data_IF_198872821180
#
_entry.id   IF_198872821180
#
_cell.length_a   1.000
_cell.length_b   1.000
_cell.length_c   1.000
_cell.angle_alpha   90.00
_cell.angle_beta   90.00
_cell.angle_gamma   90.00
#
_symmetry.space_group_name_H-M   'P 1'
#
loop_
_entity.id
_entity.type
_entity.pdbx_description
1 polymer ?
#
# COMPACT_ATOMS: atom_id res chain seq x y z
N UNK A 1 49.13 8.00 -10.51
CA UNK A 1 48.31 8.48 -10.75
C UNK A 1 47.18 7.43 -11.36
N UNK A 2 47.43 6.14 -10.99
CA UNK A 2 46.78 5.42 -11.50
C UNK A 2 45.58 4.71 -10.56
N UNK A 3 45.23 5.13 -9.54
CA UNK A 3 44.44 4.64 -7.97
C UNK A 3 43.09 5.19 -7.81
N UNK A 4 42.43 6.33 -8.74
CA UNK A 4 41.80 7.19 -8.82
C UNK A 4 40.50 6.41 -9.56
N UNK A 5 40.97 6.23 -10.30
CA UNK A 5 40.23 5.82 -11.92
C UNK A 5 39.42 4.59 -11.53
N UNK A 6 39.90 3.88 -10.47
CA UNK A 6 39.38 2.30 -10.05
C UNK A 6 38.26 2.40 -8.71
N UNK A 7 38.11 3.77 -8.41
CA UNK A 7 37.55 4.04 -7.26
C UNK A 7 36.07 4.22 -8.34
N UNK A 8 36.15 4.94 -9.21
CA UNK A 8 35.18 5.71 -9.52
C UNK A 8 33.84 4.63 -10.21
N UNK A 9 34.62 3.29 -10.58
CA UNK A 9 33.92 2.51 -11.29
C UNK A 9 33.15 1.34 -10.35
N UNK A 10 34.04 1.09 -9.10
CA UNK A 10 32.81 0.93 -8.20
C UNK A 10 31.62 1.75 -7.59
N UNK A 11 31.63 2.97 -7.67
CA UNK A 11 30.29 3.72 -7.25
C UNK A 11 29.28 3.70 -8.72
N UNK A 12 30.03 3.75 -9.75
CA UNK A 12 28.78 3.70 -10.71
C UNK A 12 28.40 2.24 -10.98
N UNK A 13 28.91 1.06 -10.40
CA UNK A 13 28.38 -0.36 -10.64
C UNK A 13 27.09 -0.72 -9.50
N UNK A 14 26.89 0.57 -8.45
CA UNK A 14 26.03 1.07 -7.22
C UNK A 14 25.11 1.64 -7.82
N UNK A 15 24.77 1.86 -9.28
CA UNK A 15 23.69 2.98 -9.58
C UNK A 15 22.70 2.09 -10.50
N UNK A 16 22.29 0.71 -10.68
CA UNK A 16 21.75 0.17 -11.51
C UNK A 16 20.44 -1.06 -10.68
N UNK A 17 20.35 -0.98 -9.28
CA UNK A 17 19.36 -1.88 -9.36
C UNK A 17 18.10 -0.63 -9.42
N UNK A 18 17.73 0.13 -10.08
CA UNK A 18 16.68 -0.18 -11.07
C UNK A 18 15.69 -1.29 -9.96
N UNK A 19 15.31 -0.84 -9.13
CA UNK A 19 13.72 -1.02 -8.96
C UNK A 19 13.06 -0.23 -9.74
N UNK A 20 12.28 -0.55 -10.93
CA UNK A 20 11.49 0.57 -11.29
C UNK A 20 10.68 1.39 -9.84
N UNK A 21 10.19 2.66 -9.96
CA UNK A 21 9.46 2.91 -8.97
C UNK A 21 8.14 1.72 -9.05
N UNK A 22 7.44 1.30 -8.39
CA UNK A 22 5.95 0.52 -8.41
C UNK A 22 5.35 1.75 -7.87
N UNK A 23 4.81 2.04 -9.36
CA UNK A 23 4.10 3.12 -9.38
C UNK A 23 2.39 2.72 -8.90
N UNK A 24 1.59 2.75 -7.68
CA UNK A 24 0.30 2.40 -7.67
C UNK A 24 -0.65 3.14 -9.09
N UNK A 25 -0.32 3.47 -9.99
CA UNK A 25 -0.82 3.73 -11.44
C UNK A 25 -0.97 2.30 -12.20
N UNK A 26 -2.14 2.42 -12.65
CA UNK A 26 -2.92 1.57 -13.86
C UNK A 26 -2.98 0.36 -13.63
N UNK A 27 -4.38 -0.39 -13.96
CA UNK A 27 -5.01 -1.76 -13.97
C UNK A 27 -5.60 -2.72 -13.30
N UNK A 28 -6.41 -3.25 -13.31
CA UNK A 28 -7.42 -3.72 -11.97
C UNK A 28 -7.79 -5.19 -12.63
N UNK A 29 -7.86 -6.21 -11.91
CA UNK A 29 -9.01 -7.35 -11.79
C UNK A 29 -8.58 -8.51 -10.39
N UNK A 30 -9.45 -8.22 -9.69
CA UNK A 30 -9.76 -9.12 -8.24
C UNK A 30 -10.69 -9.02 -7.05
N UNK A 31 -11.63 -9.41 -7.26
CA UNK A 31 -12.65 -9.07 -5.72
C UNK A 31 -12.38 -9.94 -4.95
N UNK A 32 -12.12 -9.91 -3.52
CA UNK A 32 -12.24 -10.66 -2.52
C UNK A 32 -13.49 -10.21 -1.71
N UNK A 33 -14.82 -10.86 -1.19
CA UNK A 33 -15.57 -10.81 -0.21
C UNK A 33 -15.06 -10.68 1.29
N UNK A 34 -15.35 -9.49 2.09
CA UNK A 34 -15.33 -9.36 3.02
C UNK A 34 -16.31 -8.62 3.59
N UNK A 35 -17.55 -9.13 4.29
CA UNK A 35 -18.44 -9.48 4.92
C UNK A 35 -18.82 -7.50 5.55
N UNK A 36 -19.21 -6.53 5.53
CA UNK A 36 -19.23 -5.11 5.79
C UNK A 36 -20.18 -5.80 7.16
N UNK A 37 -19.65 -5.45 8.36
CA UNK A 37 -20.31 -4.92 9.95
C UNK A 37 -18.91 -3.84 10.33
N UNK A 38 -20.12 -2.74 10.45
CA UNK A 38 -19.64 -1.23 11.21
C UNK A 38 -18.21 -1.56 11.83
N UNK A 39 -17.14 -0.96 10.98
CA UNK A 39 -15.71 -1.11 11.69
C UNK A 39 -15.58 -0.58 12.93
N UNK A 40 -15.09 -0.32 13.94
CA UNK A 40 -14.66 0.11 15.24
C UNK A 40 -13.23 0.37 14.29
N UNK A 41 -12.69 1.15 14.96
CA UNK A 41 -11.40 1.79 14.74
C UNK A 41 -10.05 0.44 15.40
N UNK A 42 -10.83 0.26 17.01
CA UNK A 42 -10.30 -0.62 17.79
C UNK A 42 -10.48 -2.06 16.94
N UNK A 43 -11.35 -2.35 16.29
CA UNK A 43 -11.52 -3.70 15.57
C UNK A 43 -10.87 -4.01 14.52
N UNK A 44 -10.26 -2.85 13.39
CA UNK A 44 -9.71 -2.42 12.42
C UNK A 44 -8.45 -2.94 12.92
N UNK A 45 -7.54 -2.58 14.37
CA UNK A 45 -6.14 -2.69 14.54
C UNK A 45 -6.18 -4.34 14.56
N UNK A 46 -7.04 -4.84 15.46
CA UNK A 46 -7.07 -6.23 16.09
C UNK A 46 -7.24 -7.41 14.36
N UNK A 47 -8.01 -6.75 13.53
CA UNK A 47 -8.22 -7.67 12.14
C UNK A 47 -6.61 -7.19 11.52
N UNK A 48 -5.92 -6.13 11.08
CA UNK A 48 -4.24 -6.02 11.06
C UNK A 48 -3.54 -7.04 11.57
N UNK A 49 -3.91 -7.26 13.10
CA UNK A 49 -2.98 -8.44 13.89
C UNK A 49 -3.29 -9.91 13.69
N UNK A 50 -4.62 -10.09 13.29
CA UNK A 50 -4.98 -11.58 12.87
C UNK A 50 -4.48 -11.34 11.36
N UNK A 51 -4.36 -10.74 10.66
CA UNK A 51 -4.06 -10.58 8.84
C UNK A 51 -2.67 -11.17 9.04
N UNK A 52 -1.55 -10.86 10.25
CA UNK A 52 -0.55 -11.19 10.13
C UNK A 52 -0.22 -12.52 10.61
N UNK A 53 -1.48 -13.31 10.69
CA UNK A 53 -1.57 -15.20 11.15
C UNK A 53 -2.53 -15.80 9.68
N UNK A 54 -3.04 -14.95 8.53
CA UNK A 54 -3.57 -15.39 7.37
C UNK A 54 -2.31 -16.11 6.58
N UNK A 55 -2.52 -17.13 5.95
CA UNK A 55 -1.60 -17.35 5.03
C UNK A 55 -1.50 -16.79 3.75
N UNK A 56 0.08 -16.45 3.84
CA UNK A 56 0.62 -15.55 2.92
C UNK A 56 0.79 -16.47 1.61
N UNK A 57 0.78 -17.40 1.19
CA UNK A 57 1.33 -18.33 0.35
C UNK A 57 1.37 -17.98 -0.65
N UNK A 58 0.17 -17.35 -1.64
CA UNK A 58 0.05 -16.59 -2.69
C UNK A 58 0.48 -15.66 -2.60
N UNK A 59 1.01 -14.73 -1.76
CA UNK A 59 1.79 -13.49 -2.05
C UNK A 59 3.46 -13.81 -1.96
N UNK A 60 3.59 -14.76 -0.84
CA UNK A 60 4.94 -15.13 -0.91
C UNK A 60 5.30 -16.31 -2.20
N UNK A 61 5.19 -16.98 -3.23
CA UNK A 61 5.11 -17.32 -4.02
C UNK A 61 5.36 -16.33 -5.47
N UNK A 62 4.61 -14.73 -5.19
CA UNK A 62 5.64 -14.19 -6.36
C UNK A 62 4.66 -12.42 -5.78
N UNK A 63 5.93 -12.09 -5.22
CA UNK A 63 6.19 -10.87 -4.33
C UNK A 63 5.91 -9.50 -5.11
N UNK A 64 6.28 -9.58 -6.44
CA UNK A 64 5.82 -8.50 -7.54
C UNK A 64 4.40 -8.79 -7.93
N UNK A 65 3.61 -9.94 -8.40
CA UNK A 65 2.11 -10.12 -8.56
C UNK A 65 1.30 -9.60 -7.05
N UNK A 66 2.02 -9.90 -6.05
CA UNK A 66 1.52 -9.34 -4.73
C UNK A 66 1.28 -8.12 -4.60
N UNK A 67 2.44 -7.01 -4.60
CA UNK A 67 2.41 -5.79 -4.50
C UNK A 67 1.77 -4.82 -5.37
N UNK A 68 1.28 -5.47 -6.74
CA UNK A 68 1.01 -4.78 -7.93
C UNK A 68 -0.66 -5.42 -7.44
N UNK A 69 -1.45 -6.47 -7.39
CA UNK A 69 -2.49 -6.60 -6.78
C UNK A 69 -2.86 -5.37 -5.65
N UNK A 70 -1.48 -5.21 -4.60
CA UNK A 70 -2.20 -4.59 -3.55
C UNK A 70 -2.39 -3.07 -4.31
N UNK A 71 -1.56 -2.75 -4.89
CA UNK A 71 -1.58 -1.25 -5.32
C UNK A 71 -3.06 -1.13 -6.32
N UNK A 72 -2.91 -2.37 -6.77
CA UNK A 72 -4.94 -2.49 -7.29
C UNK A 72 -5.91 -1.88 -6.50
N UNK A 73 -5.41 -2.85 -5.38
CA UNK A 73 -6.48 -2.61 -4.67
C UNK A 73 -6.92 -1.02 -3.56
N UNK A 74 -5.27 -0.60 -3.49
CA UNK A 74 -5.48 0.90 -2.74
C UNK A 74 -6.32 1.69 -3.81
N UNK A 75 -5.84 1.63 -4.90
CA UNK A 75 -6.30 2.59 -6.24
C UNK A 75 -7.15 3.13 -6.10
N UNK A 76 -8.06 2.03 -6.25
CA UNK A 76 -9.53 1.66 -6.59
C UNK A 76 -10.39 2.53 -4.95
N UNK A 77 -9.78 2.11 -3.92
CA UNK A 77 -10.59 2.56 -2.98
C UNK A 77 -10.10 4.15 -3.06
N UNK A 78 -8.73 4.56 -3.30
CA UNK A 78 -8.34 5.99 -3.76
C UNK A 78 -9.52 6.65 -4.64
N UNK A 79 -9.71 5.94 -5.43
CA UNK A 79 -10.84 6.80 -6.76
C UNK A 79 -12.35 6.57 -6.01
N UNK A 80 -12.20 5.73 -5.36
CA UNK A 80 -13.75 5.68 -4.77
C UNK A 80 -13.79 6.70 -3.67
N UNK A 81 -12.71 7.40 -3.19
CA UNK A 81 -12.74 8.46 -2.10
C UNK A 81 -12.93 9.81 -3.20
N UNK A 82 -11.93 9.99 -4.08
CA UNK A 82 -12.56 11.06 -4.70
C UNK A 82 -13.65 11.47 -5.86
N UNK A 83 -14.19 10.23 -5.88
CA UNK A 83 -15.58 9.89 -6.31
C UNK A 83 -16.78 11.02 -5.98
N UNK A 84 -16.32 10.54 -4.64
CA UNK A 84 -17.89 11.12 -3.79
C UNK A 84 -17.39 12.31 -2.92
N UNK A 85 -16.02 13.32 -3.21
CA UNK A 85 -15.62 14.29 -2.80
C UNK A 85 -16.87 15.53 -3.44
N UNK A 86 -17.09 15.97 -2.25
CA UNK A 86 -17.67 17.41 -2.53
C UNK A 86 -16.88 18.70 -3.83
N UNK A 87 -17.17 19.25 -4.83
CA UNK A 87 -16.51 20.30 -5.23
C UNK A 87 -15.85 21.25 -4.68
N UNK A 88 -16.06 21.63 -3.36
CA UNK A 88 -15.69 22.78 -2.42
C UNK A 88 -14.21 21.38 -1.80
N UNK A 89 -13.95 20.80 -1.78
CA UNK A 89 -13.04 20.19 -1.14
C UNK A 89 -12.19 18.83 -2.09
N UNK A 90 -12.55 19.09 -3.21
CA UNK A 90 -11.95 18.30 -3.78
C UNK A 90 -10.73 18.16 -4.27
N UNK A 91 -10.00 19.31 -4.45
CA UNK A 91 -8.71 19.70 -4.42
C UNK A 91 -7.81 19.03 -3.09
N UNK A 92 -8.25 19.38 -2.16
CA UNK A 92 -7.58 18.58 -0.54
C UNK A 92 -7.99 17.10 -0.91
N UNK A 93 -9.26 16.87 -1.30
CA UNK A 93 -9.26 15.45 -1.31
C UNK A 93 -8.49 14.77 -2.42
N UNK A 94 -8.31 15.10 -3.26
CA UNK A 94 -6.78 14.59 -4.60
C UNK A 94 -5.53 14.86 -3.34
N UNK A 95 -5.37 15.52 -2.69
CA UNK A 95 -3.71 15.71 -2.19
C UNK A 95 -3.87 14.98 -1.53
N UNK A 96 -4.63 14.43 -0.17
CA UNK A 96 -4.62 13.96 0.50
C UNK A 96 -4.55 12.14 -0.01
N UNK A 97 -5.70 12.11 -1.08
CA UNK A 97 -5.39 10.67 -1.87
C UNK A 97 -4.20 10.12 -2.07
N UNK A 98 -3.56 11.28 -3.02
CA UNK A 98 -2.19 11.26 -3.59
C UNK A 98 -0.76 11.04 -2.42
N UNK A 99 -1.15 12.07 -1.46
CA UNK A 99 -0.41 11.31 -0.09
C UNK A 99 -0.23 10.25 0.32
N UNK A 100 -1.08 9.71 0.53
CA UNK A 100 -1.53 8.22 1.03
C UNK A 100 -1.21 7.15 0.19
N UNK A 101 -1.35 7.42 -1.24
CA UNK A 101 -0.63 6.39 -2.45
C UNK A 101 0.64 6.19 -2.12
N UNK A 102 1.48 7.46 -2.12
CA UNK A 102 2.93 7.99 -1.57
C UNK A 102 3.34 6.90 -0.80
N UNK A 103 2.59 7.16 0.25
CA UNK A 103 3.05 6.59 1.70
C UNK A 103 2.72 5.21 1.33
N UNK A 104 1.99 4.43 1.06
CA UNK A 104 1.82 2.78 0.69
C UNK A 104 2.80 2.43 -0.12
N UNK A 105 2.76 3.01 -1.44
CA UNK A 105 3.86 2.69 -2.58
C UNK A 105 5.38 2.83 -1.42
N UNK A 106 5.86 3.59 -0.80
CA UNK A 106 6.69 3.85 0.18
C UNK A 106 6.96 2.32 1.36
N UNK A 107 6.29 2.30 2.15
CA UNK A 107 6.07 1.17 2.72
C UNK A 107 6.26 -0.44 1.63
N UNK A 108 5.24 -0.23 0.97
CA UNK A 108 5.33 -1.53 0.03
C UNK A 108 7.32 -1.93 -0.52
N UNK A 109 7.53 -0.81 -0.87
CA UNK A 109 9.32 -0.74 -1.43
C UNK A 109 9.86 -0.96 -0.41
N UNK A 110 9.69 -0.62 0.94
CA UNK A 110 10.57 -0.65 1.95
C UNK A 110 10.64 -2.51 2.17
N UNK A 111 9.18 -2.83 2.29
CA UNK A 111 8.96 -4.30 2.53
C UNK A 111 9.67 -5.15 1.36
N UNK A 112 10.03 -4.16 0.45
CA UNK A 112 10.31 -5.77 -0.64
C UNK A 112 11.87 -5.72 -0.76
N UNK A 113 12.70 -4.44 -0.32
CA UNK A 113 14.05 -4.18 0.00
C UNK A 113 14.50 -4.77 0.95
N UNK A 114 13.90 -5.28 1.96
CA UNK A 114 14.34 -6.39 2.97
C UNK A 114 14.19 -7.32 2.31
N UNK A 115 14.19 -7.95 1.49
CA UNK A 115 14.05 -9.57 0.97
C UNK A 115 13.01 -10.05 1.81
N UNK A 116 12.41 -10.16 2.55
CA UNK A 116 11.79 -10.55 3.15
C UNK A 116 10.40 -10.63 2.89
N UNK A 117 9.94 -12.37 2.21
CA UNK A 117 8.92 -12.11 1.24
C UNK A 117 7.76 -12.24 2.65
N UNK A 118 7.65 -12.69 4.06
CA UNK A 118 6.46 -12.72 4.70
C UNK A 118 6.21 -11.08 5.17
N UNK A 119 7.75 -10.28 4.88
CA UNK A 119 6.98 -8.79 5.70
C UNK A 119 6.52 -8.26 4.60
N UNK A 120 6.44 -8.66 2.89
CA UNK A 120 5.94 -8.38 2.04
C UNK A 120 4.57 -8.54 2.02
N UNK A 121 4.17 -10.05 2.15
CA UNK A 121 2.94 -9.89 2.14
C UNK A 121 2.08 -9.73 3.65
N UNK A 122 2.76 -9.61 4.92
CA UNK A 122 2.11 -8.69 5.97
C UNK A 122 1.70 -7.40 5.41
N UNK A 123 2.73 -6.27 4.63
CA UNK A 123 2.50 -4.87 4.75
C UNK A 123 1.18 -5.22 3.24
N UNK A 124 1.43 -6.22 2.38
CA UNK A 124 0.10 -5.75 1.12
C UNK A 124 -1.11 -6.39 1.81
N UNK A 125 -0.95 -7.18 2.92
CA UNK A 125 -2.35 -7.50 3.35
C UNK A 125 -3.10 -6.89 4.07
N UNK A 126 -2.29 -6.32 5.17
CA UNK A 126 -2.71 -4.96 6.02
C UNK A 126 -3.01 -3.52 5.15
N UNK A 127 -2.30 -3.03 3.91
CA UNK A 127 -2.78 -2.32 3.17
C UNK A 127 -3.98 -2.66 2.36
N UNK A 128 -4.54 -3.89 1.92
CA UNK A 128 -6.11 -4.62 1.25
C UNK A 128 -7.56 -4.75 2.38
N UNK A 129 -6.37 -5.07 3.32
CA UNK A 129 -8.09 -4.80 4.16
C UNK A 129 -8.10 -3.34 4.67
N UNK A 130 -7.22 -2.00 4.64
CA UNK A 130 -7.72 -0.84 4.74
C UNK A 130 -8.07 0.13 3.70
N UNK A 131 -7.98 -0.57 2.62
CA UNK A 131 -8.91 -0.39 1.12
C UNK A 131 -9.48 -0.92 1.02
N UNK A 132 -10.18 -2.16 1.75
CA UNK A 132 -11.56 -2.43 1.46
C UNK A 132 -12.65 -1.93 2.48
N UNK A 133 -11.79 -1.64 4.14
CA UNK A 133 -12.31 -0.65 4.81
C UNK A 133 -13.17 0.73 4.21
N UNK A 134 -12.09 1.04 3.23
CA UNK A 134 -12.21 2.40 2.59
C UNK A 134 -13.33 2.17 1.61
N UNK A 135 -13.75 0.82 0.47
CA UNK A 135 -14.40 0.67 -0.24
C UNK A 135 -15.80 0.25 0.76
N UNK A 136 -15.60 -0.26 1.54
CA UNK A 136 -17.01 -0.46 2.55
C UNK A 136 -17.63 0.92 2.82
N UNK A 137 -16.71 1.91 3.50
CA UNK A 137 -17.34 3.22 4.05
C UNK A 137 -18.42 3.75 3.10
N UNK A 138 -19.24 4.56 3.94
CA UNK A 138 -20.00 5.48 3.42
C UNK A 138 -19.72 6.83 3.15
N UNK A 139 -20.46 6.71 1.88
CA UNK A 139 -19.32 8.26 0.94
C UNK A 139 -18.96 9.20 1.60
N UNK A 140 -19.87 10.08 2.78
CA UNK A 140 -19.39 11.04 3.67
C UNK A 140 -17.95 10.41 4.40
N UNK A 141 -18.13 9.12 5.17
CA UNK A 141 -17.11 8.81 5.82
C UNK A 141 -15.66 8.26 4.92
N UNK A 142 -15.71 8.07 3.41
CA UNK A 142 -14.71 7.57 3.14
C UNK A 142 -13.04 8.22 3.19
N UNK A 143 -13.21 9.24 3.31
CA UNK A 143 -12.03 10.14 3.27
C UNK A 143 -11.23 10.03 4.94
N UNK A 144 -12.54 10.24 5.67
CA UNK A 144 -11.68 9.98 7.53
C UNK A 144 -11.23 8.42 7.42
N UNK A 145 -11.96 7.76 7.20
CA UNK A 145 -11.59 6.22 7.26
C UNK A 145 -10.33 5.58 6.38
N UNK A 146 -10.47 6.24 5.32
CA UNK A 146 -8.90 6.34 4.68
C UNK A 146 -7.81 6.53 5.49
N UNK A 147 -7.54 8.15 5.69
CA UNK A 147 -6.24 8.87 6.83
C UNK A 147 -6.43 7.77 7.75
N UNK A 148 -7.41 7.25 8.60
CA UNK A 148 -7.15 6.86 9.18
C UNK A 148 -6.63 5.45 9.16
N UNK A 149 -7.14 4.59 8.19
CA UNK A 149 -6.55 3.33 8.40
C UNK A 149 -5.28 2.79 7.50
N UNK A 150 -5.09 3.64 6.65
CA UNK A 150 -3.56 4.11 5.31
C UNK A 150 -3.17 4.17 6.34
N UNK A 151 -3.10 5.23 7.33
CA UNK A 151 -2.47 5.59 8.43
C UNK A 151 -1.71 4.58 9.61
N UNK A 152 -2.61 3.51 10.24
CA UNK A 152 -2.55 2.57 10.66
C UNK A 152 -1.86 1.51 10.17
N UNK A 153 -2.09 1.14 8.75
CA UNK A 153 -1.29 0.32 7.60
C UNK A 153 0.53 0.52 7.57
N UNK A 154 0.67 1.85 7.24
CA UNK A 154 1.94 2.46 7.77
C UNK A 154 2.70 2.22 8.60
N UNK A 155 1.98 2.11 9.73
CA UNK A 155 2.81 1.60 11.00
C UNK A 155 3.81 0.56 11.05
N UNK A 156 4.91 0.82 11.63
CA UNK A 156 5.89 -0.26 11.86
C UNK A 156 4.95 -1.83 11.97
N UNK A 157 5.27 -2.78 11.16
CA UNK A 157 4.55 -3.99 11.78
C UNK A 157 5.71 -4.25 12.76
N UNK A 158 5.69 -4.83 14.08
CA UNK A 158 6.43 -4.79 15.48
C UNK A 158 6.46 -6.27 15.63
#
# INVERSE_FOLDING_TARGET
MAKVIALMLVVITVSTMLASPMECANKIAGTVPISASAYNFTTMIDIFKVAMLVPTEDCTANVDTCISNTCSYIRKALDGVVAVALPANKAETLEATSKQATVAASTLNMAKATGEKKQVAAVSIVYMIAADAVDAAAPADKLRVMDETFKAAAAPIA
#
